data_IF_293911658939
#
_entry.id   IF_293911658939
#
_cell.length_a   1.000
_cell.length_b   1.000
_cell.length_c   1.000
_cell.angle_alpha   90.00
_cell.angle_beta   90.00
_cell.angle_gamma   90.00
#
_symmetry.space_group_name_H-M   'P 1'
#
loop_
_entity.id
_entity.type
_entity.pdbx_description
1 polymer ?
#
# COMPACT_ATOMS: atom_id res chain seq x y z
N UNK A 1 -3.32 -11.52 0.84
CA UNK A 1 -3.54 -11.33 -0.46
C UNK A 1 -2.35 -10.02 -0.20
N UNK A 2 -1.17 -10.39 -1.32
CA UNK A 2 -0.31 -8.95 -1.61
C UNK A 2 0.20 -8.89 -2.45
N UNK A 3 0.52 -7.86 -3.03
CA UNK A 3 0.86 -6.79 -3.76
C UNK A 3 2.46 -6.56 -4.11
N UNK A 4 3.06 -6.87 -5.38
CA UNK A 4 4.53 -6.18 -5.53
C UNK A 4 4.89 -5.08 -6.57
N UNK A 5 5.02 -3.74 -6.22
CA UNK A 5 5.31 -2.87 -6.79
C UNK A 5 6.35 -2.97 -8.01
N UNK A 6 6.55 -2.58 -9.14
CA UNK A 6 7.99 -2.63 -9.66
C UNK A 6 9.02 -2.36 -9.47
N UNK A 7 9.17 -1.76 -8.31
CA UNK A 7 9.92 -1.29 -7.77
C UNK A 7 10.96 -2.92 -6.61
N UNK A 8 9.93 -3.29 -6.67
CA UNK A 8 10.14 -5.03 -5.39
C UNK A 8 9.18 -4.55 -3.91
N UNK A 9 9.11 -3.59 -4.22
CA UNK A 9 8.26 -3.04 -2.38
C UNK A 9 6.64 -4.36 -2.60
N UNK A 10 7.11 -5.17 -1.59
CA UNK A 10 6.40 -6.07 -1.32
C UNK A 10 5.17 -5.34 -0.36
N UNK A 11 3.12 -5.40 -0.18
CA UNK A 11 2.58 -4.80 0.35
C UNK A 11 1.79 -6.04 0.53
N UNK A 12 1.29 -6.21 1.78
CA UNK A 12 0.36 -7.30 2.61
C UNK A 12 -0.82 -6.48 2.70
N UNK A 13 -1.89 -6.56 1.42
CA UNK A 13 -3.42 -5.65 1.40
C UNK A 13 -4.57 -6.45 2.45
N UNK A 14 -4.27 -7.80 2.74
CA UNK A 14 -4.87 -8.84 3.05
C UNK A 14 -4.38 -9.90 4.18
N UNK A 15 -3.95 -10.21 5.51
CA UNK A 15 -3.66 -11.35 6.18
C UNK A 15 -4.85 -12.17 6.24
N UNK A 16 -4.68 -13.75 6.50
CA UNK A 16 -5.16 -14.30 7.31
C UNK A 16 -6.11 -14.11 8.02
N UNK A 17 -7.45 -14.26 8.42
CA UNK A 17 -8.31 -14.20 9.15
C UNK A 17 -8.87 -15.28 9.93
N UNK A 18 -8.32 -16.05 10.68
CA UNK A 18 -8.88 -17.30 11.49
C UNK A 18 -10.24 -17.36 11.48
N UNK A 19 -10.82 -16.18 12.28
CA UNK A 19 -12.27 -16.43 12.70
C UNK A 19 -13.06 -16.14 11.30
N UNK A 20 -13.02 -15.04 10.22
CA UNK A 20 -13.21 -15.11 9.04
C UNK A 20 -14.03 -16.11 8.47
N UNK A 21 -15.44 -16.81 8.50
CA UNK A 21 -15.95 -17.87 8.05
C UNK A 21 -17.08 -17.28 6.57
N UNK A 22 -16.95 -16.19 6.32
CA UNK A 22 -17.81 -15.61 5.72
C UNK A 22 -17.67 -16.00 4.02
N UNK A 23 -18.76 -16.41 3.05
CA UNK A 23 -19.01 -17.14 2.07
C UNK A 23 -18.87 -15.64 0.72
N UNK A 24 -18.92 -14.64 1.26
CA UNK A 24 -19.39 -13.25 0.58
C UNK A 24 -18.13 -13.17 -0.29
N UNK A 25 -16.95 -13.14 0.10
CA UNK A 25 -15.44 -12.81 -0.55
C UNK A 25 -16.06 -11.51 -0.58
N UNK A 26 -14.81 -10.89 -1.43
CA UNK A 26 -14.57 -9.72 -1.64
C UNK A 26 -15.54 -8.85 -2.97
N UNK A 27 -16.53 -8.32 -2.47
CA UNK A 27 -16.93 -7.44 -3.77
C UNK A 27 -16.71 -6.05 -4.13
N UNK A 28 -16.17 -5.46 -4.80
CA UNK A 28 -15.59 -4.46 -5.47
C UNK A 28 -14.91 -3.52 -4.01
N UNK A 29 -14.08 -4.42 -3.14
CA UNK A 29 -13.50 -4.12 -2.02
C UNK A 29 -12.21 -3.22 -2.63
N UNK A 30 -12.12 -2.22 -1.73
CA UNK A 30 -11.12 -1.22 -2.23
C UNK A 30 -9.47 -1.41 -1.23
N UNK A 31 -9.33 -2.43 -1.02
CA UNK A 31 -7.65 -2.17 -0.24
C UNK A 31 -6.93 -1.25 -1.43
N UNK A 32 -6.12 -0.50 -0.20
CA UNK A 32 -5.07 0.78 -0.20
C UNK A 32 -3.99 0.20 0.58
N UNK A 33 -2.57 1.05 0.23
CA UNK A 33 -1.98 1.29 0.86
C UNK A 33 -1.17 2.64 0.29
N UNK A 34 -0.04 2.87 1.17
CA UNK A 34 0.88 4.04 1.13
C UNK A 34 2.04 2.89 1.09
N UNK A 35 2.50 2.17 1.54
CA UNK A 35 3.75 1.36 1.21
C UNK A 35 4.86 1.79 0.04
N UNK A 36 3.96 1.82 -1.28
CA UNK A 36 4.98 2.40 -2.33
C UNK A 36 5.11 3.92 -2.64
N UNK A 37 5.04 4.94 -1.64
CA UNK A 37 4.75 6.58 -1.73
C UNK A 37 5.99 6.83 -2.60
N UNK A 38 6.01 7.84 -3.48
CA UNK A 38 6.78 8.39 -4.12
C UNK A 38 7.79 7.07 -5.34
N UNK A 39 7.79 5.89 -5.30
CA UNK A 39 8.04 5.14 -6.24
C UNK A 39 7.20 5.84 -7.94
N UNK A 40 8.44 5.44 -8.84
CA UNK A 40 7.54 5.49 -9.94
C UNK A 40 6.74 4.33 -10.16
N UNK A 41 5.91 4.34 -10.82
CA UNK A 41 4.63 3.27 -10.67
C UNK A 41 4.50 2.48 -12.09
N UNK A 42 5.17 2.93 -13.17
CA UNK A 42 5.62 2.40 -14.68
C UNK A 42 6.60 0.94 -14.37
N UNK A 43 5.99 -0.05 -14.73
CA UNK A 43 6.02 -1.28 -14.64
C UNK A 43 5.09 -2.81 -14.21
N UNK A 44 5.74 -3.82 -14.20
CA UNK A 44 4.90 -4.88 -13.71
C UNK A 44 4.51 -4.75 -12.57
N UNK A 45 3.42 -5.33 -12.12
CA UNK A 45 2.45 -5.03 -10.80
C UNK A 45 2.06 -6.38 -10.32
N UNK A 46 2.74 -7.40 -9.45
CA UNK A 46 2.54 -8.97 -9.15
C UNK A 46 1.47 -9.07 -8.16
N UNK A 47 0.34 -9.06 -8.60
CA UNK A 47 -0.86 -9.18 -7.34
C UNK A 47 -0.66 -10.81 -7.04
N UNK A 48 -0.80 -11.56 -5.90
CA UNK A 48 -0.65 -12.62 -5.11
C UNK A 48 -1.72 -12.50 -4.28
N UNK A 49 -2.94 -13.65 -4.76
CA UNK A 49 -3.93 -14.40 -3.83
C UNK A 49 -3.54 -15.76 -3.66
N UNK A 50 -3.37 -16.39 -2.11
CA UNK A 50 -3.13 -17.48 -1.85
C UNK A 50 -4.43 -17.98 -0.86
N UNK A 51 -4.52 -19.00 -0.94
CA UNK A 51 -5.43 -20.13 0.48
C UNK A 51 -4.23 -20.64 0.97
N UNK A 52 -3.83 -20.07 2.42
CA UNK A 52 -2.77 -20.72 3.44
C UNK A 52 -3.29 -21.77 4.49
N UNK A 53 -4.58 -21.43 4.55
CA UNK A 53 -5.65 -22.60 5.67
C UNK A 53 -5.40 -23.90 5.72
N UNK A 54 -4.89 -24.24 4.39
CA UNK A 54 -4.79 -25.94 3.71
C UNK A 54 -5.99 -26.61 3.59
N UNK A 55 -6.90 -26.01 3.66
CA UNK A 55 -8.62 -26.56 3.22
C UNK A 55 -8.49 -26.54 1.76
N UNK A 56 -8.61 -27.86 1.39
CA UNK A 56 -8.78 -27.71 -0.06
C UNK A 56 -9.67 -27.83 -0.77
N UNK A 57 -11.09 -27.24 0.16
CA UNK A 57 -12.39 -27.26 0.15
C UNK A 57 -12.65 -26.07 -0.07
N UNK A 58 -11.58 -25.29 -0.14
CA UNK A 58 -11.59 -23.66 -0.12
C UNK A 58 -11.38 -23.56 -1.96
N UNK A 59 -12.65 -22.91 -2.15
CA UNK A 59 -12.51 -22.48 -3.75
C UNK A 59 -13.08 -20.68 -4.07
N UNK A 60 -12.85 -20.48 -5.00
CA UNK A 60 -13.20 -19.05 -5.59
C UNK A 60 -12.53 -18.78 -6.70
N UNK A 61 -13.24 -17.58 -7.51
CA UNK A 61 -12.57 -16.96 -8.83
C UNK A 61 -12.49 -15.37 -8.20
N UNK A 62 -11.30 -14.75 -8.92
CA UNK A 62 -11.18 -13.34 -9.29
C UNK A 62 -11.84 -12.95 -10.57
N UNK A 63 -13.19 -12.49 -10.46
CA UNK A 63 -13.71 -11.96 -11.80
C UNK A 63 -13.25 -10.75 -12.05
N UNK A 64 -13.18 -9.86 -11.77
CA UNK A 64 -12.17 -8.39 -11.80
C UNK A 64 -10.96 -7.93 -10.57
N UNK A 65 -10.12 -7.45 -11.17
CA UNK A 65 -8.87 -6.60 -10.42
C UNK A 65 -8.71 -5.27 -11.44
N UNK A 66 -8.86 -3.95 -10.17
CA UNK A 66 -8.60 -2.88 -10.95
C UNK A 66 -7.59 -2.18 -10.20
N UNK A 67 -6.16 -2.18 -10.73
CA UNK A 67 -5.25 -1.25 -9.52
C UNK A 67 -4.96 0.50 -10.35
N UNK A 68 -5.87 0.96 -9.15
CA UNK A 68 -6.10 2.61 -8.84
C UNK A 68 -4.82 2.75 -8.25
N UNK A 69 -4.07 3.90 -9.17
CA UNK A 69 -2.89 4.48 -8.75
C UNK A 69 -2.72 6.09 -8.81
N UNK A 70 -2.65 6.91 -6.91
CA UNK A 70 -2.59 8.17 -7.00
C UNK A 70 -1.37 8.81 -6.82
N UNK A 71 -1.51 9.72 -7.51
CA UNK A 71 -0.02 10.71 -7.29
C UNK A 71 0.02 11.78 -8.25
N UNK A 72 1.58 12.45 -8.64
CA UNK A 72 1.63 13.23 -9.55
C UNK A 72 2.05 13.04 -10.34
N UNK A 73 2.05 13.82 -11.95
CA UNK A 73 2.41 13.42 -13.15
C UNK A 73 3.90 13.27 -12.90
N UNK A 74 4.57 14.38 -12.59
CA UNK A 74 6.02 14.89 -12.00
C UNK A 74 6.29 14.60 -10.62
N UNK A 75 7.52 13.87 -10.88
CA UNK A 75 8.04 13.60 -9.50
C UNK A 75 8.02 15.55 -8.74
N UNK A 76 7.82 15.49 -7.51
CA UNK A 76 7.76 16.60 -6.93
C UNK A 76 9.57 17.08 -6.88
N UNK A 77 9.30 18.31 -6.79
CA UNK A 77 10.85 19.09 -6.86
C UNK A 77 11.86 18.67 -5.39
N UNK A 78 10.65 18.45 -4.11
CA UNK A 78 11.90 18.04 -2.78
C UNK A 78 12.18 16.70 -2.64
N UNK A 79 11.81 15.66 -3.66
CA UNK A 79 12.34 14.37 -4.51
C UNK A 79 13.82 14.58 -4.97
N UNK A 80 14.19 15.58 -5.79
CA UNK A 80 15.20 16.08 -6.67
C UNK A 80 16.64 16.36 -5.62
N UNK A 81 15.86 17.08 -4.53
CA UNK A 81 16.89 17.39 -3.31
C UNK A 81 17.26 16.24 -2.56
N UNK A 82 17.02 14.67 -2.54
CA UNK A 82 17.26 13.93 -1.89
C UNK A 82 16.10 13.51 -1.16
N UNK A 83 16.11 12.62 -0.26
CA UNK A 83 15.49 11.72 0.67
C UNK A 83 14.91 13.00 2.06
N UNK A 84 14.12 13.12 2.40
CA UNK A 84 13.99 13.86 3.66
C UNK A 84 14.50 13.46 4.38
N UNK A 85 15.48 14.33 5.02
CA UNK A 85 16.02 14.35 6.54
C UNK A 85 15.03 14.47 7.47
N UNK A 86 14.41 13.26 8.01
CA UNK A 86 14.00 13.33 9.16
C UNK A 86 15.00 13.34 10.71
N UNK A 87 15.33 14.07 10.76
CA UNK A 87 16.01 14.75 12.49
C UNK A 87 15.47 14.75 13.16
N UNK A 88 15.95 15.02 14.18
CA UNK A 88 15.42 15.56 15.94
C UNK A 88 14.69 16.48 16.09
N UNK A 89 14.96 17.79 15.00
CA UNK A 89 14.17 19.15 14.64
C UNK A 89 12.83 18.78 14.26
N UNK A 90 12.85 17.72 12.58
CA UNK A 90 11.24 17.73 11.49
C UNK A 90 10.40 17.68 12.61
N UNK A 91 9.79 17.41 13.45
CA UNK A 91 8.51 17.77 14.18
C UNK A 91 8.72 18.38 15.61
N UNK A 92 10.05 19.93 15.64
CA UNK A 92 9.94 20.23 17.03
C UNK A 92 8.82 21.29 16.51
N UNK A 93 7.42 21.48 17.72
CA UNK A 93 6.69 22.45 17.49
C UNK A 93 7.35 23.93 18.02
N UNK A 94 7.68 24.79 17.11
CA UNK A 94 7.96 25.92 17.14
C UNK A 94 6.61 26.68 17.95
N UNK A 95 6.98 26.55 19.48
CA UNK A 95 5.93 27.89 20.16
C UNK A 95 6.40 29.06 19.95
N UNK A 96 5.82 29.64 18.89
CA UNK A 96 6.17 31.12 18.77
C UNK A 96 5.03 32.15 19.50
N UNK A 97 4.57 31.56 20.80
CA UNK A 97 4.03 32.35 21.80
C UNK A 97 4.48 33.00 22.62
N UNK A 98 5.92 33.02 22.58
CA UNK A 98 6.94 33.47 23.72
C UNK A 98 8.00 34.60 23.56
N UNK A 99 7.15 35.65 22.41
CA UNK A 99 7.53 37.11 22.21
C UNK A 99 6.23 37.79 21.90
N UNK A 100 6.27 38.50 23.14
CA UNK A 100 5.68 40.00 23.46
C UNK A 100 5.96 40.44 24.84
#
# INVERSE_FOLDING_TARGET
>A
INITSPHGTQTTLLTEREQDRSPDGFRNWPFMSVHTWGENPKGLWTIKIMDNTGNQDNGGILENFHLVLHGTAEAPRYIQAGPRVYDENYNTVQNERSVR
#
